data_IF_491870759243
#
_entry.id   IF_491870759243
#
_cell.length_a   1.000
_cell.length_b   1.000
_cell.length_c   1.000
_cell.angle_alpha   90.00
_cell.angle_beta   90.00
_cell.angle_gamma   90.00
#
_symmetry.space_group_name_H-M   'P 1'
#
loop_
_entity.id
_entity.type
_entity.pdbx_description
1 polymer ?
#
# COMPACT_ATOMS: atom_id res chain seq x y z
N UNK A 1 6.66 2.91 15.99
CA UNK A 1 6.78 4.72 15.02
C UNK A 1 6.16 4.46 13.85
N UNK A 2 4.73 4.89 13.00
CA UNK A 2 4.96 4.99 11.63
C UNK A 2 5.46 4.98 10.92
N UNK A 3 5.57 4.61 9.98
CA UNK A 3 6.36 4.55 8.61
C UNK A 3 5.91 5.25 7.71
N UNK A 4 6.76 6.42 7.33
CA UNK A 4 6.00 7.51 6.29
C UNK A 4 7.12 7.21 5.10
N UNK A 5 5.82 6.92 3.74
CA UNK A 5 6.36 6.17 2.92
C UNK A 5 5.76 7.35 1.83
N UNK A 6 6.91 7.68 0.50
CA UNK A 6 6.36 8.71 -0.28
C UNK A 6 5.81 7.68 -1.56
N UNK A 7 5.25 8.65 -2.30
CA UNK A 7 5.16 8.31 -3.87
C UNK A 7 6.51 7.86 -4.92
N UNK A 8 6.42 6.67 -5.39
CA UNK A 8 8.04 6.15 -5.92
C UNK A 8 8.71 5.16 -5.05
N UNK A 9 8.38 4.78 -3.85
CA UNK A 9 9.05 4.15 -3.01
C UNK A 9 8.88 2.73 -3.28
N UNK A 10 10.14 2.29 -3.22
CA UNK A 10 9.67 0.26 -3.40
C UNK A 10 9.05 0.13 -1.82
N UNK A 11 8.21 -1.08 -1.69
CA UNK A 11 8.13 -1.87 -0.80
C UNK A 11 7.57 -3.57 -1.07
N UNK A 12 7.47 -3.82 -0.26
CA UNK A 12 6.87 -4.93 -0.25
C UNK A 12 5.95 -5.60 0.67
N UNK A 13 5.17 -6.72 0.76
CA UNK A 13 4.31 -7.02 1.42
C UNK A 13 4.21 -8.58 1.17
N UNK A 14 3.47 -9.29 2.37
CA UNK A 14 3.03 -10.56 2.29
C UNK A 14 1.22 -10.94 2.07
N UNK A 15 1.63 -11.78 0.83
CA UNK A 15 0.37 -12.15 0.29
C UNK A 15 0.08 -13.59 0.46
N UNK A 16 -1.02 -14.56 0.40
CA UNK A 16 -1.42 -15.71 0.37
C UNK A 16 -0.44 -16.67 -0.56
N UNK A 17 0.33 -15.88 -1.73
CA UNK A 17 0.91 -16.49 -1.83
C UNK A 17 2.46 -16.44 -2.08
N UNK A 18 2.78 -15.85 -0.98
CA UNK A 18 4.04 -15.45 -0.64
C UNK A 18 4.64 -13.57 -0.68
N UNK A 19 5.88 -13.32 -0.47
CA UNK A 19 6.05 -12.03 -0.35
C UNK A 19 6.22 -11.74 -2.24
N UNK A 20 5.29 -10.34 -1.91
CA UNK A 20 5.39 -9.63 -3.10
C UNK A 20 5.84 -7.85 -3.16
N UNK A 21 6.64 -7.88 -4.39
CA UNK A 21 6.81 -6.38 -4.46
C UNK A 21 6.42 -5.50 -5.10
N UNK A 22 6.40 -4.22 -4.83
CA UNK A 22 5.74 -3.25 -5.61
C UNK A 22 6.11 -1.51 -5.11
N UNK A 23 5.68 -0.86 -6.02
CA UNK A 23 5.69 0.96 -5.71
C UNK A 23 4.75 1.52 -4.72
N UNK A 24 4.67 2.49 -4.03
CA UNK A 24 3.66 3.32 -3.59
C UNK A 24 3.41 4.13 -4.55
N UNK A 25 2.12 4.41 -4.81
CA UNK A 25 1.67 5.40 -5.74
C UNK A 25 1.48 6.34 -5.17
N UNK A 26 0.47 6.19 -3.80
CA UNK A 26 -0.20 7.79 -3.38
C UNK A 26 -0.21 7.12 -1.70
N UNK A 27 0.04 8.30 -0.71
CA UNK A 27 -0.57 8.49 0.47
C UNK A 27 -2.47 8.55 0.65
N UNK A 28 -3.10 7.44 1.30
CA UNK A 28 -4.57 7.40 1.45
C UNK A 28 -5.08 7.81 2.38
N UNK A 29 -5.27 8.97 2.66
CA UNK A 29 -5.57 9.35 4.01
C UNK A 29 -7.41 9.62 4.57
N UNK A 30 -8.30 9.29 3.20
CA UNK A 30 -9.35 9.14 3.59
C UNK A 30 -9.94 7.94 2.70
N UNK A 31 -11.26 7.80 2.21
CA UNK A 31 -11.98 6.46 1.78
C UNK A 31 -11.66 6.52 0.38
N UNK A 32 -10.98 4.87 0.03
CA UNK A 32 -10.59 4.76 -1.44
C UNK A 32 -10.78 3.99 -1.87
N UNK A 33 -11.40 3.38 -3.48
CA UNK A 33 -12.00 2.31 -3.67
C UNK A 33 -10.56 1.88 -4.68
N UNK A 34 -9.92 0.35 -4.97
CA UNK A 34 -9.67 -0.05 -5.71
C UNK A 34 -10.37 -1.66 -6.06
N UNK A 35 -10.55 -1.83 -6.98
CA UNK A 35 -11.27 -3.15 -7.62
C UNK A 35 -12.30 -3.42 -6.57
N UNK A 36 -13.60 -2.50 -6.34
CA UNK A 36 -14.47 -3.16 -5.43
C UNK A 36 -13.83 -3.95 -3.58
N UNK A 37 -12.62 -2.60 -3.95
CA UNK A 37 -12.05 -2.94 -2.34
C UNK A 37 -12.37 -1.68 -1.60
N UNK A 38 -12.88 -1.59 -0.69
CA UNK A 38 -12.79 -0.05 -0.11
C UNK A 38 -12.05 0.32 1.20
N UNK A 39 -11.21 0.91 1.17
CA UNK A 39 -10.15 1.02 2.32
C UNK A 39 -10.17 2.10 2.69
N UNK A 40 -10.92 2.17 4.24
CA UNK A 40 -11.31 3.48 4.78
C UNK A 40 -9.77 3.85 5.71
N UNK A 41 -9.00 4.90 5.20
CA UNK A 41 -7.94 5.52 6.13
C UNK A 41 -8.30 7.14 6.64
N UNK A 42 -7.77 8.05 7.09
CA UNK A 42 -7.85 8.97 8.01
C UNK A 42 -6.53 9.43 7.99
N UNK A 43 -6.36 11.20 8.43
CA UNK A 43 -5.34 11.15 8.47
C UNK A 43 -4.42 10.90 9.87
N UNK A 44 -4.59 10.37 10.79
CA UNK A 44 -4.26 9.71 12.23
C UNK A 44 -3.93 7.78 11.68
N UNK A 45 -4.58 7.49 10.46
CA UNK A 45 -4.00 6.46 10.16
C UNK A 45 -4.64 6.34 8.89
N UNK A 46 -3.49 6.50 8.20
CA UNK A 46 -2.87 6.62 6.90
C UNK A 46 -2.51 5.44 6.58
N UNK A 47 -2.93 5.07 5.45
CA UNK A 47 -2.98 3.78 4.21
C UNK A 47 -2.00 4.07 3.23
N UNK A 48 -1.33 3.17 2.34
CA UNK A 48 -1.19 3.21 1.13
C UNK A 48 -1.25 2.73 0.03
N UNK A 49 -1.83 3.21 -1.25
CA UNK A 49 -2.03 2.69 -2.38
C UNK A 49 -0.59 2.27 -2.77
N UNK A 50 -0.73 1.10 -3.49
CA UNK A 50 0.86 0.20 -3.85
C UNK A 50 0.44 -0.31 -5.15
N UNK A 51 1.11 -0.28 -6.33
CA UNK A 51 1.29 -1.17 -7.48
C UNK A 51 2.32 -2.27 -7.65
N UNK A 52 1.46 -3.49 -7.37
CA UNK A 52 2.24 -4.44 -7.35
C UNK A 52 3.40 -5.03 -8.78
N UNK A 53 4.70 -5.15 -8.72
CA UNK A 53 5.52 -4.95 -10.10
C UNK A 53 4.89 -6.16 -10.74
N UNK A 54 4.87 -7.39 -10.30
CA UNK A 54 4.72 -8.56 -10.81
C UNK A 54 3.77 -8.15 -11.99
N UNK A 55 2.58 -7.83 -11.16
CA UNK A 55 1.13 -8.13 -12.05
C UNK A 55 0.71 -6.74 -12.01
N UNK A 56 1.03 -5.76 -11.77
CA UNK A 56 0.55 -4.51 -12.32
C UNK A 56 -1.01 -4.15 -11.53
N UNK A 57 -1.46 -5.07 -10.50
CA UNK A 57 -2.43 -4.97 -10.29
C UNK A 57 -2.27 -3.88 -8.44
N UNK A 58 -2.95 -3.08 -8.05
CA UNK A 58 -2.94 -1.94 -7.19
C UNK A 58 -3.73 -2.64 -6.04
N UNK A 59 -3.19 -2.10 -5.11
CA UNK A 59 -3.83 -2.60 -3.38
C UNK A 59 -3.67 -1.73 -2.88
N UNK A 60 -4.58 -1.35 -1.37
CA UNK A 60 -4.12 -0.80 -0.78
C UNK A 60 -3.80 -1.76 1.06
N UNK A 61 -2.74 -0.90 1.44
CA UNK A 61 -2.04 -1.51 2.61
C UNK A 61 -1.75 -0.53 3.64
N UNK A 62 -2.16 -1.43 4.73
CA UNK A 62 -1.50 -0.04 6.27
C UNK A 62 -0.01 -0.22 5.90
N UNK A 63 0.56 0.68 6.58
CA UNK A 63 1.84 1.20 6.66
C UNK A 63 2.58 -0.06 7.71
N UNK A 64 1.92 -0.98 8.41
CA UNK A 64 2.61 -2.34 8.81
C UNK A 64 3.12 -3.30 8.63
N UNK A 65 2.02 -3.68 7.54
CA UNK A 65 2.09 -4.07 6.10
C UNK A 65 3.01 -4.41 5.32
N UNK A 66 3.89 -3.05 5.13
CA UNK A 66 4.56 -2.77 3.62
C UNK A 66 6.09 -3.07 4.58
N UNK A 67 6.86 -3.30 3.94
CA UNK A 67 7.98 -3.05 3.97
C UNK A 67 9.06 -2.19 3.22
N UNK A 68 10.23 -1.23 3.00
CA UNK A 68 10.43 -0.35 3.01
C UNK A 68 12.20 -1.26 1.95
N UNK A 69 12.35 -1.41 0.97
CA UNK A 69 13.26 -1.78 0.31
C UNK A 69 14.33 -0.58 0.01
#
# INVERSE_FOLDING_TARGET
>A
MAKTLKPGDKVSWNTSQGETHGTVEKNVTGTERVKGHVAKASKDDPQYKVKSAKSGKEAIHKPDELKKK
#
